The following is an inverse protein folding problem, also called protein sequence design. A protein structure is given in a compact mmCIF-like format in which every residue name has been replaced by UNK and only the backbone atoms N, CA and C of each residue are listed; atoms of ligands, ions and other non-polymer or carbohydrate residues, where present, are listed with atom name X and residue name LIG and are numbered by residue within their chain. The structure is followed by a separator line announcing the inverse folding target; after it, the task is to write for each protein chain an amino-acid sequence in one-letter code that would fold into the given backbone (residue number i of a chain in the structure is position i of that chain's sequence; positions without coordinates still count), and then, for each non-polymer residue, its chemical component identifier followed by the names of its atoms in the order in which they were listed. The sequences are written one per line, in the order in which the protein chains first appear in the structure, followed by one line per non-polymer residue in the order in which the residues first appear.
data_IF_934448262893
#
_entry.id   IF_934448262893
#
_cell.length_a   1.000
_cell.length_b   1.000
_cell.length_c   1.000
_cell.angle_alpha   90.00
_cell.angle_beta   90.00
_cell.angle_gamma   90.00
#
_symmetry.space_group_name_H-M   'P 1'
#
loop_
_entity.id
_entity.type
_entity.pdbx_description
1 polymer ?
#
# COMPACT_ATOMS: atom_id res chain seq x y z
N UNK A 1 -3.49 11.24 -3.46
CA UNK A 1 -3.09 9.87 -3.93
C UNK A 1 -3.62 8.94 -3.26
N UNK A 2 -4.70 8.05 -3.78
CA UNK A 2 -5.12 6.92 -2.95
C UNK A 2 -4.66 5.96 -3.50
N UNK A 3 -4.28 4.91 -3.33
CA UNK A 3 -3.72 3.49 -3.94
C UNK A 3 -4.52 2.30 -2.91
N UNK A 4 -5.75 1.90 -4.16
CA UNK A 4 -6.73 0.78 -3.19
C UNK A 4 -6.12 -0.23 -3.76
N UNK A 5 -5.85 -1.36 -2.18
CA UNK A 5 -5.34 -2.61 -2.22
C UNK A 5 -4.18 -2.61 -3.35
N UNK A 6 -3.02 -2.00 -2.79
CA UNK A 6 -1.60 -1.91 -3.37
C UNK A 6 -1.29 -3.81 -3.13
N UNK A 7 -0.85 -4.47 -3.79
CA UNK A 7 -0.04 -5.41 -3.74
C UNK A 7 1.42 -5.43 -3.60
N UNK A 8 2.10 -6.42 -2.57
CA UNK A 8 2.82 -6.15 -1.46
C UNK A 8 4.14 -5.96 -2.57
N UNK A 9 4.35 -6.45 -3.90
CA UNK A 9 5.46 -6.10 -4.85
C UNK A 9 5.40 -4.39 -4.43
N UNK A 10 4.50 -4.01 -4.26
CA UNK A 10 4.73 -1.90 -4.37
C UNK A 10 5.70 -1.70 -3.14
N UNK A 11 5.64 -2.50 -1.80
CA UNK A 11 6.42 -2.26 -0.50
C UNK A 11 7.63 -1.89 -1.17
N UNK A 12 8.00 -0.34 -0.09
CA UNK A 12 9.05 0.33 -0.12
C UNK A 12 9.36 0.80 -1.95
N UNK A 13 8.82 0.71 -2.53
CA UNK A 13 8.76 1.66 -3.93
C UNK A 13 8.64 2.94 -3.97
N UNK A 14 9.57 3.65 -4.54
CA UNK A 14 9.23 4.88 -5.14
C UNK A 14 8.53 5.98 -5.59
N UNK A 15 8.06 6.80 -5.24
CA UNK A 15 6.53 7.04 -6.48
C UNK A 15 6.76 9.04 -6.35
N UNK A 16 6.82 9.29 -7.59
CA UNK A 16 5.89 10.82 -7.83
C UNK A 16 5.20 11.27 -8.26
N UNK A 17 4.61 12.47 -8.20
CA UNK A 17 3.72 12.89 -9.15
C UNK A 17 4.29 13.59 -10.27
N UNK A 18 4.12 13.12 -11.60
CA UNK A 18 4.54 14.40 -12.72
C UNK A 18 3.15 14.57 -13.40
N UNK A 19 3.10 16.42 -12.93
CA UNK A 19 2.32 17.05 -13.60
C UNK A 19 2.76 17.35 -14.95
N UNK A 20 1.82 16.91 -15.95
CA UNK A 20 1.55 17.37 -17.45
C UNK A 20 0.90 17.70 -17.96
N UNK A 21 0.38 19.37 -18.48
CA UNK A 21 -0.70 19.32 -19.27
C UNK A 21 -1.08 19.40 -20.89
N UNK A 22 -1.73 19.45 -21.38
CA UNK A 22 -1.57 19.61 -23.24
C UNK A 22 -0.82 20.59 -23.58
N UNK A 23 -1.08 21.91 -23.12
CA UNK A 23 -0.59 23.47 -22.80
C UNK A 23 0.75 23.46 -21.98
N UNK A 24 1.37 22.78 -21.75
CA UNK A 24 2.64 22.72 -20.76
C UNK A 24 3.72 22.08 -21.84
N UNK A 25 3.75 22.32 -23.66
CA UNK A 25 4.52 21.90 -24.69
C UNK A 25 6.09 22.73 -24.52
N UNK A 26 5.99 23.20 -24.06
CA UNK A 26 7.90 24.07 -23.61
C UNK A 26 7.65 24.66 -22.40
N UNK A 27 6.89 24.23 -21.36
CA UNK A 27 7.08 24.24 -19.74
C UNK A 27 8.00 23.55 -18.89
N UNK A 28 8.21 23.68 -17.55
CA UNK A 28 9.36 22.75 -16.91
C UNK A 28 8.29 21.76 -16.80
N UNK A 29 8.91 20.21 -16.03
CA UNK A 29 8.09 19.44 -15.88
C UNK A 29 8.04 19.68 -14.50
N UNK A 30 6.55 19.58 -14.13
CA UNK A 30 6.53 19.98 -12.15
C UNK A 30 6.69 18.60 -11.85
N UNK A 31 7.30 18.08 -10.93
CA UNK A 31 6.96 16.92 -10.01
C UNK A 31 7.34 17.20 -8.62
N UNK A 32 6.44 16.21 -7.79
CA UNK A 32 6.35 16.15 -6.68
C UNK A 32 7.21 15.94 -6.03
N UNK A 33 8.00 16.12 -4.60
CA UNK A 33 8.55 15.13 -4.10
C UNK A 33 8.49 13.38 -3.85
N UNK A 34 9.42 13.00 -3.73
CA UNK A 34 9.58 11.66 -3.89
C UNK A 34 8.58 10.77 -2.47
N UNK A 35 7.51 9.91 -2.52
CA UNK A 35 7.31 9.15 -1.33
C UNK A 35 7.13 7.66 -1.18
N UNK A 36 7.62 7.13 -0.48
CA UNK A 36 7.73 5.53 -0.53
C UNK A 36 6.70 5.07 0.50
N UNK A 37 6.39 4.24 -0.54
CA UNK A 37 4.81 3.36 -0.08
C UNK A 37 5.16 2.39 0.31
N UNK A 38 4.39 2.15 1.85
CA UNK A 38 4.57 1.43 2.85
C UNK A 38 3.58 0.04 2.29
N UNK A 39 3.49 -1.04 2.09
CA UNK A 39 2.75 -1.85 2.34
C UNK A 39 2.69 -3.11 2.89
N UNK A 40 1.80 -3.30 3.58
CA UNK A 40 1.66 -4.51 4.68
C UNK A 40 0.72 -5.55 4.50
N UNK A 41 1.50 -6.87 4.86
CA UNK A 41 0.16 -7.94 4.42
C UNK A 41 -1.34 -7.96 5.24
N UNK A 42 -2.32 -8.13 4.96
CA UNK A 42 -3.46 -8.32 5.17
C UNK A 42 -4.01 -9.17 4.58
N UNK A 43 -4.36 -10.46 4.97
CA UNK A 43 -4.42 -11.74 4.33
C UNK A 43 -6.11 -11.96 4.77
N UNK A 44 -7.51 -11.44 5.43
CA UNK A 44 -8.48 -11.34 5.21
C UNK A 44 -9.00 -10.35 4.25
N UNK A 45 -8.18 -9.09 4.03
CA UNK A 45 -8.57 -8.32 3.07
C UNK A 45 -9.58 -7.41 3.52
N UNK A 46 -9.34 -7.34 5.46
CA UNK A 46 -10.37 -6.27 5.71
C UNK A 46 -10.07 -5.00 6.42
N UNK A 47 -8.61 -4.56 5.67
CA UNK A 47 -7.67 -3.47 5.98
C UNK A 47 -7.51 -3.22 7.34
N UNK A 48 -7.03 -4.37 8.20
CA UNK A 48 -5.95 -4.27 8.90
C UNK A 48 -4.92 -5.17 9.24
N UNK A 49 -3.97 -4.27 8.85
CA UNK A 49 -2.28 -5.02 8.71
C UNK A 49 -2.74 -6.05 9.52
N UNK A 50 -1.85 -7.91 9.21
CA UNK A 50 -1.72 -8.36 9.71
C UNK A 50 -1.16 -8.70 10.86
N UNK A 51 -0.06 -7.74 11.27
CA UNK A 51 0.80 -7.30 12.22
C UNK A 51 -0.12 -6.84 13.54
N UNK A 52 -1.60 -6.01 13.40
CA UNK A 52 -1.91 -5.63 14.15
C UNK A 52 -3.77 -6.34 13.91
N UNK A 53 -3.85 -6.84 13.96
CA UNK A 53 -5.17 -8.32 13.69
C UNK A 53 -5.02 -9.06 15.20
N UNK A 54 -6.20 -9.48 15.06
CA UNK A 54 -5.89 -10.41 15.97
C UNK A 54 -6.40 -11.86 15.38
N UNK A 55 -6.73 -11.92 14.08
CA UNK A 55 -7.25 -13.23 13.20
C UNK A 55 -7.09 -12.88 11.92
N UNK A 56 -5.87 -12.82 11.28
CA UNK A 56 -5.18 -12.98 10.14
C UNK A 56 -5.92 -13.34 9.18
N UNK A 57 -7.06 -14.48 8.94
CA UNK A 57 -7.80 -14.63 7.93
C UNK A 57 -8.87 -14.92 8.59
N UNK A 58 -9.66 -14.34 9.33
CA UNK A 58 -11.17 -14.16 10.20
C UNK A 58 -11.81 -15.30 9.80
N UNK A 59 -11.42 -16.72 10.52
CA UNK A 59 -11.82 -17.70 10.57
C UNK A 59 -12.74 -18.03 11.82
N UNK A 60 -12.35 -17.05 12.30
CA UNK A 60 -12.96 -17.34 13.88
C UNK A 60 -11.90 -17.96 15.20
N UNK A 61 -10.94 -18.26 14.87
CA UNK A 61 -9.56 -18.41 16.12
C UNK A 61 -8.63 -17.17 15.78
N UNK A 62 -8.37 -17.17 17.00
CA UNK A 62 -7.51 -16.21 17.22
C UNK A 62 -6.11 -16.44 16.75
N UNK A 63 -5.33 -16.19 16.34
CA UNK A 63 -4.04 -16.20 15.55
C UNK A 63 -3.01 -16.79 16.79
N UNK A 64 -3.03 -16.55 17.76
CA UNK A 64 -2.56 -17.13 19.27
C UNK A 64 -2.95 -18.56 19.29
N UNK A 65 -4.61 -18.84 19.30
CA UNK A 65 -4.59 -20.06 18.94
C UNK A 65 -4.47 -21.65 17.62
N UNK A 66 -4.17 -20.48 16.65
CA UNK A 66 -3.95 -21.03 15.62
C UNK A 66 -2.59 -22.21 15.61
N UNK A 67 -1.38 -21.88 16.50
CA UNK A 67 -0.15 -22.48 16.54
C UNK A 67 0.51 -21.96 15.72
N UNK A 68 1.77 -23.04 15.71
CA UNK A 68 2.65 -22.43 14.39
C UNK A 68 1.92 -22.79 13.18
N UNK A 69 1.55 -21.34 12.22
CA UNK A 69 1.32 -21.07 11.10
C UNK A 69 2.11 -21.31 10.07
#
# INVERSE_FOLDING_TARGET
MTINKAPLTLNEVQYRVILTTPSFKCGEVQTSEIFILTVLPDNDVDGIPDSNDLDDDNDGILDSDEGLR
#
